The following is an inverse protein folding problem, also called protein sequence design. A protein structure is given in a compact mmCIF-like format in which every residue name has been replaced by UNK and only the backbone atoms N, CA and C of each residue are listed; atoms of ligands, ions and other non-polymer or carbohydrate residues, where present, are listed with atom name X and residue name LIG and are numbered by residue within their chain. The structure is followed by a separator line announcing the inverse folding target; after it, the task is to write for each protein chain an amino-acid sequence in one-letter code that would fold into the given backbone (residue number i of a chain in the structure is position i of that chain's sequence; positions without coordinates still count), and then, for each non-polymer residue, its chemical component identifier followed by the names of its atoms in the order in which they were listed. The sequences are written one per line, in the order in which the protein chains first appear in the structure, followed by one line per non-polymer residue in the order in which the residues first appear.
data_IF_054896703383
#
_entry.id   IF_054896703383
#
_cell.length_a   1.000
_cell.length_b   1.000
_cell.length_c   1.000
_cell.angle_alpha   90.00
_cell.angle_beta   90.00
_cell.angle_gamma   90.00
#
_symmetry.space_group_name_H-M   'P 1'
#
loop_
_entity.id
_entity.type
_entity.pdbx_description
1 polymer ?
#
# COMPACT_ATOMS: atom_id res chain seq x y z
N UNK A 1 -14.46 -35.19 -12.70
CA UNK A 1 -14.12 -33.70 -11.98
C UNK A 1 -12.36 -33.71 -12.16
N UNK A 2 -11.99 -33.97 -13.30
CA UNK A 2 -10.05 -33.75 -12.87
C UNK A 2 -9.54 -32.57 -13.91
N UNK A 3 -10.16 -32.45 -14.79
CA UNK A 3 -9.65 -31.31 -15.57
C UNK A 3 -9.11 -30.23 -15.11
N UNK A 4 -9.75 -29.46 -14.45
CA UNK A 4 -9.64 -28.00 -13.48
C UNK A 4 -8.54 -28.18 -12.41
N UNK A 5 -8.08 -29.39 -12.19
CA UNK A 5 -6.93 -29.45 -11.06
C UNK A 5 -5.77 -29.78 -12.13
N UNK A 6 -5.02 -30.33 -13.16
CA UNK A 6 -4.55 -30.29 -14.11
C UNK A 6 -4.18 -28.86 -14.81
N UNK A 7 -5.15 -27.99 -14.92
CA UNK A 7 -4.59 -27.27 -15.80
C UNK A 7 -3.99 -25.99 -14.58
N UNK A 8 -4.55 -25.77 -13.90
CA UNK A 8 -4.17 -24.83 -12.33
C UNK A 8 -2.74 -25.15 -12.13
N UNK A 9 -2.14 -26.32 -11.68
CA UNK A 9 -0.37 -27.04 -11.94
C UNK A 9 -0.09 -26.58 -13.15
N UNK A 10 -0.36 -26.68 -14.03
CA UNK A 10 0.53 -26.29 -15.75
C UNK A 10 0.79 -24.74 -15.71
N UNK A 11 -0.61 -24.03 -15.07
CA UNK A 11 -0.39 -22.14 -14.82
C UNK A 11 0.70 -22.12 -14.22
N UNK A 12 0.78 -22.72 -12.82
CA UNK A 12 1.86 -22.91 -11.66
C UNK A 12 2.90 -22.96 -12.01
N UNK A 13 3.19 -24.08 -12.85
CA UNK A 13 4.49 -24.43 -13.15
C UNK A 13 4.88 -23.44 -14.71
N UNK A 14 4.27 -22.95 -15.46
CA UNK A 14 4.50 -22.18 -16.66
C UNK A 14 4.73 -20.61 -16.14
N UNK A 15 4.41 -20.35 -14.25
CA UNK A 15 4.31 -19.18 -13.77
C UNK A 15 5.72 -19.13 -13.25
N UNK A 16 6.20 -20.53 -12.50
CA UNK A 16 7.45 -20.82 -12.01
C UNK A 16 8.77 -20.58 -13.33
N UNK A 17 8.47 -21.36 -14.12
CA UNK A 17 9.26 -21.02 -15.34
C UNK A 17 9.59 -19.47 -16.12
N UNK A 18 8.56 -19.01 -15.91
CA UNK A 18 8.66 -17.20 -16.23
C UNK A 18 9.36 -16.31 -15.05
N UNK A 19 8.89 -16.44 -13.83
CA UNK A 19 9.88 -16.38 -12.86
C UNK A 19 11.41 -16.41 -12.94
N UNK A 20 11.68 -17.30 -13.09
CA UNK A 20 13.37 -18.11 -12.91
C UNK A 20 13.66 -17.53 -14.30
N UNK A 21 13.93 -17.69 -15.27
CA UNK A 21 13.66 -16.41 -16.31
C UNK A 21 14.18 -14.82 -16.31
N UNK A 22 13.19 -14.55 -15.61
CA UNK A 22 13.45 -13.11 -15.18
C UNK A 22 14.57 -13.05 -14.25
N UNK A 23 14.38 -14.04 -12.81
CA UNK A 23 15.41 -13.75 -12.16
C UNK A 23 16.68 -13.69 -12.73
N UNK A 24 16.99 -14.95 -13.95
CA UNK A 24 18.01 -14.94 -14.22
C UNK A 24 19.00 -14.01 -14.90
N UNK A 25 17.80 -13.54 -16.41
CA UNK A 25 18.49 -12.22 -17.04
C UNK A 25 17.92 -10.86 -16.36
N UNK A 26 17.54 -10.53 -15.31
CA UNK A 26 17.94 -9.77 -14.21
C UNK A 26 19.59 -9.96 -13.67
N UNK A 27 19.92 -10.97 -13.17
CA UNK A 27 21.17 -11.23 -12.31
C UNK A 27 22.53 -11.21 -13.53
N UNK A 28 22.17 -11.42 -14.62
CA UNK A 28 23.45 -11.83 -15.92
C UNK A 28 22.85 -9.72 -16.28
N UNK A 29 22.16 -9.20 -15.92
CA UNK A 29 21.97 -7.89 -16.60
C UNK A 29 22.93 -7.02 -15.52
N UNK A 30 22.95 -7.56 -13.71
CA UNK A 30 23.72 -6.53 -13.00
C UNK A 30 24.62 -7.30 -12.88
N UNK A 31 25.14 -8.50 -13.30
CA UNK A 31 26.94 -8.65 -13.49
C UNK A 31 27.49 -8.15 -14.51
N UNK A 32 26.71 -8.08 -15.89
CA UNK A 32 27.83 -7.96 -17.07
C UNK A 32 27.63 -6.20 -17.14
N UNK A 33 27.12 -5.25 -16.26
CA UNK A 33 26.84 -4.21 -16.27
C UNK A 33 27.54 -3.43 -15.46
N UNK A 34 29.01 -3.20 -16.61
CA UNK A 34 30.02 -1.92 -16.11
C UNK A 34 30.11 -0.81 -15.44
N UNK A 35 28.73 -0.06 -16.04
CA UNK A 35 28.50 1.21 -15.29
C UNK A 35 27.53 1.45 -14.54
N UNK A 36 27.11 0.02 -13.73
CA UNK A 36 26.10 -0.45 -12.39
C UNK A 36 25.02 0.79 -12.41
N UNK A 37 24.37 1.04 -14.01
CA UNK A 37 22.94 1.40 -14.37
C UNK A 37 22.07 1.11 -13.30
N UNK A 38 22.11 -0.52 -13.12
CA UNK A 38 21.42 -1.14 -12.67
C UNK A 38 20.67 -0.70 -11.32
N UNK A 39 21.55 0.11 -10.89
CA UNK A 39 21.48 0.88 -9.59
C UNK A 39 20.51 1.76 -9.91
N UNK A 40 20.51 2.59 -10.23
CA UNK A 40 19.64 3.99 -10.60
C UNK A 40 18.54 3.34 -11.16
N UNK A 41 18.14 2.33 -11.68
CA UNK A 41 16.85 1.28 -12.46
C UNK A 41 16.04 0.79 -11.57
N UNK A 42 16.92 0.36 -10.77
CA UNK A 42 16.67 -0.49 -9.43
C UNK A 42 15.58 0.75 -8.19
N UNK A 43 16.62 1.54 -8.03
CA UNK A 43 16.05 2.60 -7.31
C UNK A 43 15.06 3.38 -7.34
N UNK A 44 14.74 3.36 -8.89
CA UNK A 44 13.88 4.26 -9.67
C UNK A 44 12.56 3.52 -8.94
N UNK A 45 12.71 2.12 -9.68
CA UNK A 45 11.51 1.28 -9.67
C UNK A 45 11.21 1.03 -8.02
N UNK A 46 11.68 0.87 -6.62
CA UNK A 46 11.49 0.79 -5.30
C UNK A 46 10.96 1.99 -5.01
N UNK A 47 11.47 3.47 -5.46
CA UNK A 47 11.21 4.92 -4.89
C UNK A 47 9.91 4.58 -5.46
N UNK A 48 9.48 4.27 -6.66
CA UNK A 48 8.06 4.40 -7.73
C UNK A 48 7.30 3.34 -6.63
N UNK A 49 7.69 2.26 -5.86
CA UNK A 49 6.56 1.60 -5.34
C UNK A 49 6.38 2.27 -3.93
N UNK A 50 7.77 2.84 -3.25
CA UNK A 50 7.09 3.89 -2.23
C UNK A 50 6.30 5.05 -2.17
N UNK A 51 6.06 5.57 -3.30
CA UNK A 51 5.66 6.66 -4.18
C UNK A 51 4.07 6.17 -3.94
N UNK A 52 3.92 4.96 -4.78
CA UNK A 52 2.57 4.24 -4.64
C UNK A 52 1.63 3.60 -3.68
N UNK A 53 2.69 3.68 -2.41
CA UNK A 53 1.91 3.20 -1.83
C UNK A 53 1.15 4.56 -0.52
N UNK A 54 2.24 5.30 -0.88
CA UNK A 54 2.09 6.87 -0.33
C UNK A 54 0.65 7.16 -0.77
N UNK A 55 0.59 7.58 -2.08
CA UNK A 55 -0.78 7.90 -2.50
C UNK A 55 -1.79 6.89 -2.27
N UNK A 56 -1.68 6.08 -2.42
CA UNK A 56 -2.81 4.84 -1.75
C UNK A 56 -2.95 4.96 -0.11
N UNK A 57 -2.07 5.42 0.46
CA UNK A 57 -2.34 5.82 2.08
C UNK A 57 -3.13 7.18 2.18
N UNK A 58 -2.61 8.13 1.15
CA UNK A 58 -3.47 9.76 1.32
C UNK A 58 -4.85 9.60 0.55
N UNK A 59 -4.64 8.96 -0.47
CA UNK A 59 -6.64 8.24 -0.77
C UNK A 59 -6.96 7.34 0.34
N UNK A 60 -6.58 6.97 0.67
CA UNK A 60 -7.19 6.02 2.23
C UNK A 60 -7.47 6.91 3.50
N UNK A 61 -7.11 8.01 3.70
CA UNK A 61 -6.98 8.75 5.07
C UNK A 61 -7.95 9.80 4.68
N UNK A 62 -8.80 9.94 3.48
CA UNK A 62 -9.86 10.77 3.35
C UNK A 62 -11.11 9.58 2.86
N UNK A 63 -11.06 8.64 3.34
CA UNK A 63 -12.03 7.70 3.57
C UNK A 63 -12.65 7.70 4.73
N UNK A 64 -14.16 7.40 4.96
CA UNK A 64 -15.23 7.89 6.41
C UNK A 64 -14.18 6.46 7.53
N UNK A 65 -13.78 5.77 7.27
CA UNK A 65 -12.93 4.88 8.26
C UNK A 65 -11.37 4.73 7.71
N UNK A 66 -10.68 5.70 7.06
CA UNK A 66 -9.58 5.09 6.54
C UNK A 66 -8.57 5.19 7.48
N UNK A 67 -8.41 6.52 8.47
CA UNK A 67 -7.31 6.52 9.44
C UNK A 67 -7.50 5.26 10.23
N UNK A 68 -8.27 4.49 10.26
CA UNK A 68 -8.91 3.82 11.70
C UNK A 68 -8.26 2.28 10.33
N UNK A 69 -8.31 1.82 9.68
CA UNK A 69 -8.04 1.01 8.67
C UNK A 69 -6.70 1.17 8.69
N UNK A 70 -5.82 2.56 8.40
CA UNK A 70 -4.47 2.35 8.75
C UNK A 70 -4.05 2.46 10.12
N UNK A 71 -4.47 2.40 11.15
CA UNK A 71 -4.17 2.25 12.46
C UNK A 71 -4.07 0.58 12.79
N UNK A 72 -4.90 -0.21 12.50
CA UNK A 72 -5.06 -0.84 12.24
C UNK A 72 -3.97 -1.86 11.71
N UNK A 73 -3.72 -2.13 10.57
CA UNK A 73 -2.97 -2.18 9.37
C UNK A 73 -1.38 -2.48 10.19
N UNK A 74 -1.09 -0.88 10.61
CA UNK A 74 0.44 -1.00 10.87
C UNK A 74 0.14 -0.96 13.06
N UNK A 75 -0.75 -1.61 13.51
CA UNK A 75 -0.41 -2.29 15.23
C UNK A 75 -0.20 -0.78 16.20
N UNK A 76 -0.79 0.31 15.17
CA UNK A 76 -0.15 1.42 15.58
C UNK A 76 -0.87 1.93 17.26
N UNK A 77 -0.39 1.79 18.17
CA UNK A 77 -0.69 1.59 19.59
C UNK A 77 -0.65 3.33 20.56
N UNK A 78 0.68 4.23 19.78
CA UNK A 78 0.61 5.27 20.02
C UNK A 78 0.38 6.52 19.23
N UNK A 79 -0.90 6.84 19.52
CA UNK A 79 -1.46 7.48 18.29
C UNK A 79 -1.07 9.26 18.55
N UNK A 80 -0.49 9.68 19.36
CA UNK A 80 0.15 10.68 19.83
C UNK A 80 1.29 11.33 19.04
N UNK A 81 2.26 9.86 18.62
CA UNK A 81 3.41 10.43 17.52
C UNK A 81 3.04 10.39 16.33
N UNK A 82 1.86 9.99 16.14
CA UNK A 82 1.23 10.46 14.63
C UNK A 82 -0.25 11.25 14.84
N UNK A 83 -0.16 12.91 14.58
CA UNK A 83 -0.94 13.51 14.80
C UNK A 83 -1.44 13.66 13.78
N UNK A 84 -1.08 13.19 12.17
CA UNK A 84 -2.04 13.12 10.78
C UNK A 84 -2.83 11.91 11.20
N UNK A 85 -3.06 11.11 11.67
CA UNK A 85 -3.81 9.65 12.34
C UNK A 85 -4.65 10.21 13.18
N UNK A 86 -4.91 11.26 14.09
CA UNK A 86 -5.42 12.29 15.45
C UNK A 86 -7.07 12.28 14.31
N UNK A 87 -8.31 11.76 15.14
CA UNK A 87 -9.16 12.23 14.83
C UNK A 87 -9.93 13.60 15.10
N UNK A 88 -9.42 15.11 14.43
CA UNK A 88 -9.76 15.88 14.96
C UNK A 88 -11.47 16.23 14.67
N UNK A 89 -11.87 15.64 14.00
CA UNK A 89 -13.14 16.16 13.20
C UNK A 89 -14.84 15.24 13.80
N UNK A 90 -14.43 14.60 14.78
CA UNK A 90 -15.84 14.09 15.87
C UNK A 90 -16.62 15.03 16.14
N UNK A 91 -15.43 15.73 17.49
CA UNK A 91 -16.02 16.93 18.24
C UNK A 91 -16.32 18.09 17.65
N UNK A 92 -16.25 18.61 16.52
CA UNK A 92 -16.45 20.09 15.84
C UNK A 92 -18.00 19.36 14.96
N UNK A 93 -18.31 18.54 14.70
CA UNK A 93 -19.62 17.96 14.03
C UNK A 93 -20.70 18.10 15.46
N UNK A 94 -20.44 16.97 16.43
CA UNK A 94 -21.30 17.02 17.75
C UNK A 94 -21.56 18.32 18.03
N UNK A 95 -20.49 19.32 18.43
CA UNK A 95 -20.42 20.29 18.88
C UNK A 95 -21.54 21.37 18.03
N UNK A 96 -21.42 21.22 16.84
CA UNK A 96 -22.01 22.21 15.96
C UNK A 96 -23.33 21.42 15.88
N UNK A 97 -23.97 20.16 16.05
CA UNK A 97 -25.55 19.94 15.90
C UNK A 97 -26.09 19.90 17.72
N UNK A 98 -25.45 19.95 18.52
CA UNK A 98 -25.87 20.59 19.67
C UNK A 98 -25.86 22.09 20.38
N UNK A 99 -25.13 22.56 19.61
CA UNK A 99 -25.45 24.48 19.68
C UNK A 99 -26.35 24.83 18.82
N UNK A 100 -26.95 24.42 17.47
CA UNK A 100 -27.50 24.37 16.70
C UNK A 100 -29.26 23.81 17.58
N UNK A 101 -29.28 22.89 18.30
CA UNK A 101 -30.35 22.33 19.50
C UNK A 101 -30.98 23.70 19.97
N UNK A 102 -29.75 23.86 21.41
CA UNK A 102 -29.65 25.14 21.71
C UNK A 102 -30.06 26.13 21.57
N UNK A 103 -30.10 26.79 20.27
CA UNK A 103 -30.77 28.00 19.63
C UNK A 103 -32.14 28.23 19.47
N UNK A 104 -32.77 27.21 19.08
CA UNK A 104 -34.41 27.02 19.13
C UNK A 104 -35.26 26.79 20.28
N UNK A 105 -34.57 26.14 21.39
CA UNK A 105 -35.25 26.49 22.57
C UNK A 105 -34.90 27.85 23.48
#
# INVERSE_FOLDING_TARGET
MQRGIDDKKIEAAMRNKTHDDFITRWAEFVKNDKTRSWKKIHTEFINAQFKKSEEFYERLKKQPNGKKKIIEIFGIKNLKAYPSLQEKDKQQNIKKTLAKTKKIT
#
